data_IF_231379918719
#
_entry.id   IF_231379918719
#
_cell.length_a   1.000
_cell.length_b   1.000
_cell.length_c   1.000
_cell.angle_alpha   90.00
_cell.angle_beta   90.00
_cell.angle_gamma   90.00
#
_symmetry.space_group_name_H-M   'P 1'
#
loop_
_entity.id
_entity.type
_entity.pdbx_description
1 polymer ?
#
# COMPACT_ATOMS: atom_id res chain seq x y z
N UNK A 1 -52.96 -1.88 3.28
CA UNK A 1 -51.65 -1.93 2.85
C UNK A 1 -50.87 -2.15 3.70
N UNK A 2 -51.39 -2.75 5.22
CA UNK A 2 -50.66 -2.98 6.19
C UNK A 2 -50.39 -4.35 6.32
N UNK A 3 -50.69 -5.50 5.34
CA UNK A 3 -50.26 -6.60 4.93
C UNK A 3 -48.87 -6.31 3.55
N UNK A 4 -48.20 -5.44 3.30
CA UNK A 4 -48.01 -5.36 2.01
C UNK A 4 -46.47 -4.77 2.48
N UNK A 5 -44.90 -5.37 2.04
CA UNK A 5 -44.31 -4.68 1.87
C UNK A 5 -43.93 -3.42 1.97
N UNK A 6 -43.14 -2.63 2.37
CA UNK A 6 -43.08 -1.08 1.89
C UNK A 6 -42.55 -1.37 0.48
N UNK A 7 -41.63 -2.24 0.17
CA UNK A 7 -41.09 -2.32 -1.25
C UNK A 7 -42.34 -2.57 -2.49
N UNK A 8 -43.38 -2.75 -2.05
CA UNK A 8 -44.57 -2.86 -3.04
C UNK A 8 -45.65 -1.88 -3.08
N UNK A 9 -44.98 -0.27 -2.18
CA UNK A 9 -45.81 0.48 -1.82
C UNK A 9 -45.22 1.77 -2.32
N UNK A 10 -45.84 2.61 -3.51
CA UNK A 10 -45.52 3.18 -4.66
C UNK A 10 -46.42 4.92 -4.20
N UNK A 11 -45.63 5.59 -2.85
CA UNK A 11 -45.69 6.80 -2.57
C UNK A 11 -45.70 7.83 -3.21
N UNK A 12 -44.60 8.13 -4.20
CA UNK A 12 -44.35 9.19 -5.52
C UNK A 12 -44.30 8.62 -6.57
N UNK A 13 -45.03 9.49 -7.20
CA UNK A 13 -45.12 9.87 -9.09
C UNK A 13 -43.38 10.13 -9.37
N UNK A 14 -42.84 9.39 -10.48
CA UNK A 14 -41.74 9.80 -11.14
C UNK A 14 -41.56 9.87 -12.30
N UNK A 15 -41.24 10.89 -12.87
CA UNK A 15 -40.78 11.34 -14.11
C UNK A 15 -39.94 12.01 -14.70
N UNK A 16 -39.38 11.78 -15.58
CA UNK A 16 -38.04 12.02 -16.20
C UNK A 16 -38.51 13.44 -17.05
N UNK A 17 -37.81 14.42 -17.02
CA UNK A 17 -38.06 15.47 -18.21
C UNK A 17 -37.19 15.30 -18.81
N UNK A 18 -37.16 16.22 -20.30
CA UNK A 18 -36.52 16.41 -21.23
C UNK A 18 -35.00 16.92 -20.93
N UNK A 19 -35.39 17.71 -19.83
CA UNK A 19 -33.76 18.39 -19.30
C UNK A 19 -32.98 17.08 -18.28
N UNK A 20 -33.19 15.89 -18.50
CA UNK A 20 -32.69 14.75 -17.57
C UNK A 20 -33.22 14.94 -15.80
N UNK A 21 -33.93 16.07 -15.37
CA UNK A 21 -34.20 15.82 -14.11
C UNK A 21 -35.26 15.33 -13.61
N UNK A 22 -35.60 14.82 -12.71
CA UNK A 22 -36.91 13.84 -12.03
C UNK A 22 -37.61 15.17 -11.53
N UNK A 23 -38.59 14.74 -11.66
CA UNK A 23 -40.05 15.35 -11.24
C UNK A 23 -40.42 14.11 -10.19
N UNK A 24 -40.82 14.47 -8.63
CA UNK A 24 -41.04 13.97 -7.98
C UNK A 24 -42.33 13.94 -7.12
N UNK A 25 -43.51 13.46 -7.43
CA UNK A 25 -44.64 14.02 -6.78
C UNK A 25 -45.24 13.08 -5.60
N UNK A 26 -45.43 13.38 -4.45
CA UNK A 26 -45.68 12.53 -3.08
C UNK A 26 -47.34 11.88 -3.37
N UNK A 27 -47.89 10.94 -3.58
CA UNK A 27 -49.12 10.89 -3.82
C UNK A 27 -49.91 10.73 -2.71
N UNK A 28 -51.13 11.80 -2.89
CA UNK A 28 -52.35 11.81 -1.91
C UNK A 28 -52.73 10.29 -1.29
N UNK A 29 -52.51 9.76 -2.09
CA UNK A 29 -53.32 8.12 -2.05
C UNK A 29 -52.10 7.16 -2.99
N UNK A 30 -51.59 6.38 -1.85
CA UNK A 30 -50.58 4.98 -2.41
C UNK A 30 -50.84 4.15 -3.20
N UNK A 31 -50.22 3.85 -4.12
CA UNK A 31 -50.38 2.54 -4.71
C UNK A 31 -49.89 0.89 -4.80
N UNK A 32 -50.37 0.50 -5.23
CA UNK A 32 -49.55 -0.85 -5.02
C UNK A 32 -48.89 -0.84 -6.25
N UNK A 33 -47.49 -1.61 -6.10
CA UNK A 33 -46.85 -2.05 -7.76
C UNK A 33 -48.12 -3.47 -8.50
N UNK A 34 -47.81 -3.61 -9.76
CA UNK A 34 -48.57 -4.09 -10.33
C UNK A 34 -48.27 -6.01 -9.79
N UNK A 35 -47.29 -6.06 -9.48
CA UNK A 35 -46.81 -7.54 -8.97
C UNK A 35 -46.62 -7.80 -7.53
N UNK A 36 -47.25 -6.75 -6.42
CA UNK A 36 -48.03 -6.74 -5.15
C UNK A 36 -48.53 -7.85 -5.06
N UNK A 37 -48.08 -8.42 -3.77
CA UNK A 37 -48.69 -9.80 -2.85
C UNK A 37 -48.62 -9.17 -1.55
N UNK A 38 -49.92 -10.01 -0.77
CA UNK A 38 -50.00 -9.13 0.50
C UNK A 38 -48.70 -10.64 1.36
N UNK A 39 -47.75 -10.29 2.23
CA UNK A 39 -46.30 -11.23 2.71
C UNK A 39 -46.64 -10.88 4.21
N UNK A 40 -47.10 -10.19 4.53
CA UNK A 40 -47.16 -9.71 6.29
C UNK A 40 -48.05 -10.03 6.83
N UNK A 41 -48.24 -10.67 7.91
CA UNK A 41 -49.98 -11.12 8.66
C UNK A 41 -49.04 -11.04 10.19
N UNK A 42 -49.42 -10.61 11.46
CA UNK A 42 -48.96 -10.08 12.23
C UNK A 42 -49.64 -11.15 13.39
N UNK A 43 -50.19 -12.23 12.93
CA UNK A 43 -50.86 -13.22 13.69
C UNK A 43 -50.74 -14.66 13.21
N UNK A 44 -49.40 -14.59 12.26
CA UNK A 44 -49.53 -16.06 11.53
C UNK A 44 -47.68 -16.44 11.88
N UNK A 45 -47.63 -17.48 11.90
CA UNK A 45 -46.38 -17.97 12.21
C UNK A 45 -45.24 -17.54 10.98
N UNK A 46 -43.89 -17.20 11.40
CA UNK A 46 -42.97 -16.69 10.53
C UNK A 46 -42.99 -17.07 9.53
N UNK A 47 -43.12 -18.42 9.42
CA UNK A 47 -42.97 -19.39 7.98
C UNK A 47 -43.68 -18.92 7.27
N UNK A 48 -45.14 -18.59 7.26
CA UNK A 48 -45.88 -18.02 6.96
C UNK A 48 -46.25 -16.52 6.45
N UNK A 49 -45.64 -15.77 7.54
CA UNK A 49 -45.52 -14.52 7.39
C UNK A 49 -43.86 -13.90 7.53
N UNK A 50 -43.19 -13.08 5.76
CA UNK A 50 -41.61 -12.70 6.17
C UNK A 50 -41.97 -11.64 5.14
N UNK A 51 -40.47 -10.48 5.38
CA UNK A 51 -40.64 -9.78 4.41
C UNK A 51 -40.14 -10.47 3.30
N UNK A 52 -40.82 -9.98 2.76
CA UNK A 52 -40.40 -10.74 0.74
C UNK A 52 -38.50 -10.50 0.37
N UNK A 53 -38.13 -11.33 0.13
CA UNK A 53 -36.66 -10.65 -0.19
C UNK A 53 -36.74 -9.46 -0.86
N UNK A 54 -35.35 -8.75 -1.14
CA UNK A 54 -35.10 -7.82 -1.99
C UNK A 54 -34.68 -8.19 -3.36
N UNK A 55 -35.10 -7.88 -4.17
CA UNK A 55 -35.24 -7.76 -5.83
C UNK A 55 -33.27 -8.10 -5.68
N UNK A 56 -33.41 -9.41 -6.32
CA UNK A 56 -31.94 -9.76 -7.25
C UNK A 56 -31.54 -8.47 -7.57
N UNK A 57 -30.28 -8.12 -7.21
CA UNK A 57 -29.49 -7.41 -7.92
C UNK A 57 -29.15 -7.43 -9.59
N UNK A 58 -29.45 -6.20 -10.53
CA UNK A 58 -28.73 -6.84 -12.04
C UNK A 58 -27.28 -7.18 -11.82
N UNK A 59 -27.02 -7.87 -13.01
CA UNK A 59 -25.70 -8.33 -13.60
C UNK A 59 -24.95 -7.15 -13.32
N UNK A 60 -24.94 -5.82 -14.26
CA UNK A 60 -24.66 -5.08 -14.16
C UNK A 60 -24.23 -3.96 -12.64
N UNK A 61 -25.25 -4.04 -11.73
CA UNK A 61 -25.56 -3.46 -10.02
C UNK A 61 -24.40 -4.30 -9.38
N UNK A 62 -24.92 -5.83 -9.88
CA UNK A 62 -23.60 -6.48 -9.00
C UNK A 62 -22.22 -6.36 -9.32
N UNK A 63 -21.66 -6.18 -10.69
CA UNK A 63 -20.52 -5.81 -11.42
C UNK A 63 -20.05 -4.37 -10.81
N UNK A 64 -20.37 -3.13 -10.38
CA UNK A 64 -20.07 -2.04 -10.13
C UNK A 64 -20.05 -2.20 -8.34
N UNK A 65 -20.74 -3.04 -7.84
CA UNK A 65 -20.83 -3.16 -6.26
C UNK A 65 -19.10 -3.40 -6.21
N UNK A 66 -18.72 -4.95 -6.74
CA UNK A 66 -17.78 -5.43 -7.14
C UNK A 66 -16.38 -4.18 -7.12
N UNK A 67 -16.50 -3.94 -8.40
CA UNK A 67 -15.62 -3.05 -8.34
C UNK A 67 -15.47 -1.78 -7.11
N UNK A 68 -16.56 -1.42 -7.13
CA UNK A 68 -16.66 -0.46 -5.74
C UNK A 68 -15.93 -0.52 -4.83
N UNK A 69 -16.05 -1.60 -4.32
CA UNK A 69 -15.29 -2.51 -3.19
C UNK A 69 -13.65 -2.91 -3.28
N UNK A 70 -13.55 -3.23 -4.39
CA UNK A 70 -12.39 -3.64 -4.67
C UNK A 70 -11.04 -2.38 -4.86
N UNK A 71 -11.86 -1.02 -5.41
CA UNK A 71 -11.19 0.26 -5.38
C UNK A 71 -10.72 0.87 -4.15
N UNK A 72 -11.89 0.33 -2.99
CA UNK A 72 -11.73 1.16 -1.47
C UNK A 72 -10.84 0.24 -1.12
N UNK A 73 -10.79 -0.78 -1.65
CA UNK A 73 -10.08 -1.93 -0.79
C UNK A 73 -8.34 -1.67 -1.08
N UNK A 74 -7.81 -1.04 -2.51
CA UNK A 74 -6.63 -0.64 -3.16
C UNK A 74 -6.63 0.46 -2.47
N UNK A 75 -7.06 1.68 -2.33
CA UNK A 75 -6.94 3.00 -1.76
C UNK A 75 -6.55 2.53 -0.34
N UNK A 76 -7.33 2.01 0.28
CA UNK A 76 -7.16 1.74 1.80
C UNK A 76 -5.14 0.62 2.37
N UNK A 77 -5.19 -0.43 1.14
CA UNK A 77 -3.63 -0.87 0.88
C UNK A 77 -2.91 0.25 0.78
N UNK A 78 -3.25 0.82 -0.16
CA UNK A 78 -2.01 1.83 -0.94
C UNK A 78 -1.48 2.79 0.36
N UNK A 79 -2.81 3.22 0.80
CA UNK A 79 -2.47 4.20 2.20
C UNK A 79 -1.52 4.01 3.30
N UNK A 80 -2.28 2.62 3.65
CA UNK A 80 -1.07 1.71 4.64
C UNK A 80 -0.15 1.23 4.12
N UNK A 81 0.51 1.03 2.88
CA UNK A 81 1.81 1.13 2.29
C UNK A 81 2.29 2.05 2.04
N UNK A 82 1.95 3.14 2.00
CA UNK A 82 3.04 4.11 2.06
C UNK A 82 3.76 4.66 3.09
N UNK A 83 5.27 5.08 3.18
CA UNK A 83 5.87 5.31 4.23
C UNK A 83 5.40 7.15 4.15
N UNK A 84 5.04 7.86 5.04
CA UNK A 84 4.66 9.31 4.70
C UNK A 84 6.21 10.07 5.43
N UNK A 85 6.64 9.74 6.58
CA UNK A 85 7.59 10.44 7.14
C UNK A 85 8.74 9.32 7.66
N UNK A 86 9.94 9.79 8.37
CA UNK A 86 11.03 8.91 8.52
C UNK A 86 11.12 8.48 10.35
N UNK A 87 9.97 9.20 10.68
CA UNK A 87 9.11 9.23 12.10
C UNK A 87 8.68 7.73 12.19
N UNK A 88 7.69 7.62 11.40
CA UNK A 88 6.65 6.66 10.87
C UNK A 88 7.32 5.19 10.21
N UNK A 89 8.92 5.70 9.68
CA UNK A 89 9.46 4.41 9.53
C UNK A 89 10.23 4.14 10.59
N UNK A 90 10.61 4.71 11.51
CA UNK A 90 11.20 4.41 12.80
C UNK A 90 10.49 3.87 13.64
N UNK A 91 9.38 4.02 13.63
CA UNK A 91 8.18 3.02 14.57
C UNK A 91 7.89 1.71 14.44
N UNK A 92 7.73 1.36 12.83
CA UNK A 92 7.80 0.11 12.40
C UNK A 92 8.57 -0.81 11.77
N UNK A 93 9.82 0.34 11.14
CA UNK A 93 10.78 -0.96 10.29
C UNK A 93 11.34 -2.05 11.22
N UNK A 94 11.77 -1.74 12.38
CA UNK A 94 12.34 -2.52 13.26
C UNK A 94 11.56 -4.21 13.41
N UNK A 95 10.20 -3.76 13.30
CA UNK A 95 8.74 -4.97 13.09
C UNK A 95 9.11 -5.60 12.07
N UNK A 96 9.63 -5.35 11.09
CA UNK A 96 9.89 -6.10 9.63
C UNK A 96 11.32 -6.71 9.48
N UNK A 97 12.35 -6.15 10.07
CA UNK A 97 13.26 -7.13 9.92
C UNK A 97 12.75 -8.66 10.56
N UNK A 98 13.60 -9.48 9.65
CA UNK A 98 13.56 -10.84 10.00
C UNK A 98 14.58 -11.20 10.79
N UNK A 99 14.85 -12.39 10.96
CA UNK A 99 15.55 -13.00 11.76
C UNK A 99 17.10 -13.04 11.01
N UNK A 100 18.31 -12.47 11.91
CA UNK A 100 19.43 -12.18 11.31
C UNK A 100 20.06 -10.60 10.71
N UNK A 101 18.93 -9.93 10.84
CA UNK A 101 19.23 -8.37 10.37
C UNK A 101 19.34 -7.82 11.93
N UNK A 102 20.82 -6.92 11.92
CA UNK A 102 20.61 -6.17 13.17
C UNK A 102 20.72 -4.50 12.61
N UNK A 103 20.20 -3.74 13.54
CA UNK A 103 20.06 -2.33 13.15
C UNK A 103 20.82 -1.24 14.49
N UNK A 104 20.67 -0.19 13.48
CA UNK A 104 21.06 1.34 14.62
C UNK A 104 20.30 2.22 14.50
N UNK A 105 19.37 2.87 15.24
CA UNK A 105 18.78 3.67 14.88
C UNK A 105 19.55 5.29 15.65
N UNK A 106 19.55 6.14 14.40
CA UNK A 106 19.86 7.30 15.09
C UNK A 106 18.36 8.46 14.32
N UNK A 107 18.96 10.19 14.93
CA UNK A 107 18.14 10.35 14.42
C UNK A 107 18.24 11.26 12.75
N UNK A 108 18.98 11.03 12.54
CA UNK A 108 19.16 11.13 10.38
C UNK A 108 18.74 9.83 9.61
N UNK A 109 19.18 8.96 10.67
CA UNK A 109 19.49 7.57 10.05
C UNK A 109 18.93 6.36 10.48
N UNK A 110 18.21 5.61 9.71
CA UNK A 110 18.27 3.95 10.52
C UNK A 110 19.57 3.11 9.64
N UNK A 111 20.49 2.33 9.64
CA UNK A 111 20.92 1.70 9.51
C UNK A 111 21.14 -0.21 9.61
N UNK A 112 20.79 -0.64 8.82
CA UNK A 112 19.73 -2.44 8.84
C UNK A 112 21.19 -3.12 8.42
N UNK A 113 21.51 -4.38 9.01
CA UNK A 113 22.68 -5.08 7.81
C UNK A 113 23.06 -6.42 8.81
N UNK A 114 23.40 -6.72 8.23
CA UNK A 114 24.18 -8.50 8.24
C UNK A 114 25.35 -8.82 8.36
N UNK A 115 25.56 -9.35 9.56
CA UNK A 115 27.48 -9.75 9.96
C UNK A 115 27.53 -11.53 9.25
N UNK A 116 28.36 -11.32 8.97
CA UNK A 116 29.18 -12.72 9.00
C UNK A 116 30.05 -12.86 10.06
N UNK A 117 29.83 -14.04 10.55
CA UNK A 117 30.72 -14.45 12.18
C UNK A 117 31.27 -15.69 11.78
N UNK A 118 31.20 -16.26 10.31
CA UNK A 118 32.06 -17.65 10.00
C UNK A 118 33.59 -16.98 10.26
N UNK A 119 34.19 -16.32 10.04
CA UNK A 119 35.89 -15.68 9.93
C UNK A 119 35.70 -14.68 11.04
N UNK A 120 36.62 -13.54 10.58
CA UNK A 120 36.28 -12.39 11.24
C UNK A 120 35.40 -12.01 10.87
N UNK A 121 34.75 -10.95 12.10
CA UNK A 121 33.07 -10.70 11.74
C UNK A 121 33.53 -9.59 10.98
N UNK A 122 32.35 -9.57 9.91
CA UNK A 122 32.65 -8.29 9.06
C UNK A 122 30.80 -8.09 8.70
N UNK A 123 30.24 -6.47 7.90
CA UNK A 123 29.45 -6.61 7.42
C UNK A 123 29.24 -7.09 6.07
N UNK A 124 28.25 -8.08 5.71
CA UNK A 124 28.29 -8.63 4.01
C UNK A 124 27.58 -7.49 3.59
N UNK A 125 26.51 -7.15 3.84
CA UNK A 125 25.45 -6.09 3.47
C UNK A 125 24.71 -5.26 4.34
N UNK A 126 24.31 -4.22 3.90
CA UNK A 126 23.75 -2.95 5.03
C UNK A 126 23.31 -1.83 4.16
N UNK A 127 21.97 -1.73 4.41
CA UNK A 127 21.33 -0.40 3.56
C UNK A 127 21.44 0.81 4.80
N UNK A 128 21.59 1.84 4.76
CA UNK A 128 21.19 2.92 5.14
C UNK A 128 20.31 3.70 4.89
N UNK A 129 19.34 3.98 5.58
CA UNK A 129 18.18 4.73 5.05
C UNK A 129 18.17 6.26 5.87
N UNK A 130 17.96 7.45 5.11
CA UNK A 130 18.23 8.31 5.77
C UNK A 130 16.94 9.55 5.95
N UNK A 131 16.89 10.53 6.71
CA UNK A 131 15.35 11.04 6.98
C UNK A 131 14.82 11.65 5.96
N UNK A 132 15.12 11.57 4.33
CA UNK A 132 14.81 11.99 3.13
C UNK A 132 14.05 10.88 2.57
N UNK A 133 14.27 9.44 3.56
CA UNK A 133 13.77 8.10 2.96
C UNK A 133 14.54 7.78 1.84
N UNK A 134 15.92 8.18 1.29
CA UNK A 134 16.33 7.85 0.39
C UNK A 134 17.48 6.60 0.96
N UNK A 135 17.68 5.82 0.31
CA UNK A 135 18.63 4.53 0.80
C UNK A 135 19.23 4.58 -0.29
N UNK A 136 20.82 4.30 1.02
CA UNK A 136 22.15 3.25 0.27
C UNK A 136 22.62 2.11 0.49
N UNK A 137 23.28 1.47 -0.20
CA UNK A 137 22.94 0.20 -0.40
C UNK A 137 24.76 0.02 0.14
N UNK A 138 25.47 -0.88 0.86
CA UNK A 138 26.40 -1.40 0.92
C UNK A 138 26.72 -3.26 0.89
N UNK A 139 27.54 -3.59 -0.15
CA UNK A 139 27.93 -5.32 -0.21
C UNK A 139 28.85 -5.15 -0.14
N UNK A 140 29.87 -6.24 0.74
CA UNK A 140 31.03 -6.26 1.07
C UNK A 140 31.95 -4.81 1.06
N UNK A 141 31.39 -4.15 2.02
CA UNK A 141 32.15 -2.62 2.23
C UNK A 141 32.28 -1.65 1.18
N UNK A 142 31.49 -2.41 -0.39
CA UNK A 142 31.85 -1.72 -1.48
C UNK A 142 29.95 -0.87 -1.30
N UNK A 143 30.15 0.40 -1.53
CA UNK A 143 28.32 0.87 -1.94
C UNK A 143 28.19 0.48 -3.31
N UNK A 144 27.17 0.27 -3.11
CA UNK A 144 26.84 -0.47 -4.57
C UNK A 144 26.14 1.21 -5.63
N UNK A 145 25.83 1.02 -6.85
CA UNK A 145 25.64 2.44 -7.32
C UNK A 145 24.45 1.57 -7.56
N UNK A 146 23.22 3.22 -7.43
CA UNK A 146 21.46 3.66 -7.37
C UNK A 146 21.04 2.71 -8.83
N UNK A 147 21.72 2.66 -9.16
CA UNK A 147 21.03 1.79 -10.78
C UNK A 147 20.95 0.26 -10.73
N UNK A 148 21.76 -0.42 -9.16
CA UNK A 148 21.57 -1.80 -9.02
C UNK A 148 20.20 -2.13 -8.41
N UNK A 149 19.34 -1.19 -7.95
CA UNK A 149 18.12 -1.32 -7.17
C UNK A 149 17.15 -0.54 -7.79
N UNK A 150 17.46 0.31 -8.44
CA UNK A 150 16.44 1.56 -9.50
C UNK A 150 14.62 0.74 -9.41
N UNK A 151 15.14 -0.69 -10.10
CA UNK A 151 13.31 -1.33 -9.85
C UNK A 151 13.03 -1.76 -8.64
N UNK A 152 13.74 -1.87 -7.74
CA UNK A 152 12.60 -1.75 -6.48
C UNK A 152 12.37 -0.16 -5.99
N UNK A 153 13.49 0.92 -5.79
CA UNK A 153 13.35 1.74 -5.25
C UNK A 153 13.00 3.07 -6.33
N UNK A 154 12.68 3.06 -7.59
CA UNK A 154 12.60 3.60 -8.61
C UNK A 154 13.91 4.82 -9.16
N UNK A 155 13.32 6.13 -9.55
CA UNK A 155 14.48 7.10 -9.87
C UNK A 155 15.00 7.65 -8.71
N UNK A 156 14.48 8.02 -7.34
CA UNK A 156 14.81 9.04 -6.45
C UNK A 156 15.35 8.04 -5.43
N UNK A 157 15.66 6.09 -5.57
CA UNK A 157 16.45 5.84 -4.43
C UNK A 157 15.55 5.94 -3.17
N UNK A 158 14.28 6.14 -3.73
CA UNK A 158 13.16 6.54 -2.07
C UNK A 158 12.50 5.32 -1.53
N UNK A 159 12.65 5.16 0.14
CA UNK A 159 11.84 4.29 0.12
C UNK A 159 10.88 4.89 0.84
N UNK A 160 9.77 5.00 -0.12
CA UNK A 160 8.44 5.69 0.54
C UNK A 160 7.31 4.87 0.25
N UNK A 161 7.70 3.59 0.39
CA UNK A 161 6.43 2.20 0.36
C UNK A 161 7.26 1.38 1.41
N UNK A 162 6.26 0.84 2.30
CA UNK A 162 6.35 -0.48 2.66
C UNK A 162 6.93 -1.94 1.85
N UNK A 163 6.27 -2.11 0.81
CA UNK A 163 6.55 -3.02 -0.28
C UNK A 163 7.78 -2.90 -0.90
N UNK A 164 8.56 -1.74 -0.90
CA UNK A 164 9.99 -1.51 -1.39
C UNK A 164 11.32 -1.71 -0.59
N UNK A 165 10.57 -1.14 0.92
CA UNK A 165 11.40 -1.66 1.96
C UNK A 165 11.24 -3.48 2.09
N UNK A 166 10.11 -3.96 2.28
CA UNK A 166 10.42 -6.04 2.13
C UNK A 166 10.82 -6.38 0.74
N UNK A 167 11.03 -5.28 -0.21
CA UNK A 167 11.36 -6.27 -1.45
C UNK A 167 12.80 -5.92 -1.65
N UNK A 168 13.38 -4.96 -1.08
CA UNK A 168 14.33 -4.64 -0.40
C UNK A 168 15.40 -5.45 0.53
N UNK A 169 14.71 -6.05 1.79
CA UNK A 169 15.26 -6.66 2.52
C UNK A 169 15.27 -8.27 2.04
N UNK A 170 14.15 -8.39 1.24
CA UNK A 170 14.36 -10.02 0.68
C UNK A 170 15.65 -10.26 -0.50
N UNK A 171 15.36 -9.07 -1.40
CA UNK A 171 16.57 -8.46 -2.31
C UNK A 171 18.12 -8.96 -1.38
N UNK A 172 18.85 -8.23 -0.65
CA UNK A 172 19.48 -7.78 -0.14
C UNK A 172 19.96 -9.71 1.34
N UNK A 173 18.76 -9.90 1.68
CA UNK A 173 19.24 -10.96 2.02
C UNK A 173 19.20 -12.14 1.27
N UNK A 174 19.19 -12.44 -0.29
CA UNK A 174 19.46 -13.53 -0.90
C UNK A 174 21.20 -13.02 -2.08
N UNK A 175 21.38 -11.99 -1.60
CA UNK A 175 22.69 -11.94 -1.97
C UNK A 175 24.01 -12.51 -1.62
N UNK A 176 24.35 -12.54 -2.61
CA UNK A 176 25.65 -14.16 -2.79
C UNK A 176 26.66 -13.05 -2.74
N UNK A 177 28.17 -13.58 -2.06
CA UNK A 177 29.12 -12.88 -2.07
C UNK A 177 30.01 -12.51 -3.25
N UNK A 178 29.77 -13.46 -4.52
CA UNK A 178 29.72 -13.38 -6.01
C UNK A 178 29.00 -12.74 -6.87
N UNK A 179 27.90 -11.89 -6.42
CA UNK A 179 26.67 -11.39 -7.00
C UNK A 179 27.38 -10.06 -7.84
N UNK A 180 28.61 -9.36 -7.33
CA UNK A 180 28.89 -8.23 -7.58
C UNK A 180 30.03 -8.88 -8.86
N UNK A 181 30.11 -8.22 -9.50
CA UNK A 181 31.90 -8.51 -10.42
C UNK A 181 32.77 -8.25 -9.68
N UNK A 182 33.69 -8.82 -10.12
CA UNK A 182 35.21 -7.70 -9.80
C UNK A 182 35.29 -6.59 -10.29
N UNK A 183 35.23 -6.18 -11.37
CA UNK A 183 35.25 -5.16 -11.78
C UNK A 183 34.45 -4.10 -11.39
N UNK A 184 33.23 -4.48 -11.44
CA UNK A 184 32.52 -3.49 -10.77
C UNK A 184 32.63 -3.16 -8.91
N UNK A 185 32.55 -4.19 -8.39
CA UNK A 185 33.72 -3.75 -7.05
C UNK A 185 34.79 -2.74 -6.74
N UNK A 186 35.57 -2.68 -7.81
CA UNK A 186 36.82 -1.66 -8.60
C UNK A 186 35.77 -1.00 -8.73
N UNK A 187 35.48 -0.20 -10.08
CA UNK A 187 35.28 0.80 -9.91
C UNK A 187 33.99 1.30 -8.77
N UNK A 188 33.58 1.09 -8.07
CA UNK A 188 32.59 1.36 -6.49
C UNK A 188 33.60 1.51 -5.98
N UNK A 189 34.56 1.02 -5.40
CA UNK A 189 36.01 1.44 -4.47
C UNK A 189 36.52 2.56 -5.21
N UNK A 190 36.98 2.84 -6.53
CA UNK A 190 37.56 3.78 -7.17
C UNK A 190 36.48 5.03 -6.88
N UNK A 191 34.97 5.00 -7.12
CA UNK A 191 34.12 6.42 -6.86
C UNK A 191 34.40 6.61 -5.21
N UNK A 192 33.86 5.62 -4.71
CA UNK A 192 34.37 6.09 -3.08
C UNK A 192 35.66 6.77 -2.58
N UNK A 193 36.96 6.39 -3.28
CA UNK A 193 37.99 7.20 -2.92
C UNK A 193 38.38 8.20 -3.68
N UNK A 194 37.35 8.86 -4.81
CA UNK A 194 37.65 9.75 -5.30
C UNK A 194 36.76 10.79 -4.77
N UNK A 195 35.55 10.05 -4.04
CA UNK A 195 34.81 11.27 -3.65
C UNK A 195 35.00 11.72 -2.17
N UNK A 196 35.86 10.80 -1.40
CA UNK A 196 36.46 11.26 -0.33
C UNK A 196 37.73 12.45 -0.60
N UNK A 197 39.19 12.21 -1.30
CA UNK A 197 39.49 13.20 -1.83
C UNK A 197 39.17 14.76 -1.77
N UNK A 198 37.90 14.60 -3.16
CA UNK A 198 37.17 16.17 -3.39
C UNK A 198 36.55 16.08 -2.26
N UNK A 199 36.30 15.72 -1.03
CA UNK A 199 35.68 15.99 -0.08
C UNK A 199 37.01 17.09 1.45
N UNK A 200 38.18 16.44 0.82
CA UNK A 200 39.01 17.04 1.32
C UNK A 200 39.82 17.81 0.72
N UNK A 201 39.37 18.24 -0.49
CA UNK A 201 39.86 19.63 -1.18
C UNK A 201 39.02 20.67 -1.08
N UNK A 202 37.89 20.49 -0.20
CA UNK A 202 36.70 21.66 -0.32
C UNK A 202 37.24 21.92 1.41
N UNK A 203 37.11 21.19 1.99
CA UNK A 203 37.99 21.42 3.90
C UNK A 203 39.07 22.08 3.59
N UNK A 204 40.04 22.33 2.82
CA UNK A 204 41.28 22.76 2.81
C UNK A 204 41.32 24.31 1.97
N UNK A 205 39.93 24.58 1.43
CA UNK A 205 39.36 25.81 1.30
C UNK A 205 38.75 26.83 1.86
N UNK A 206 38.56 26.00 3.10
CA UNK A 206 37.57 26.61 4.01
C UNK A 206 38.63 27.07 5.30
N UNK A 207 39.92 26.73 5.72
CA UNK A 207 40.46 27.55 6.06
C UNK A 207 41.62 29.30 5.87
#
# INVERSE_FOLDING_TARGET
>A
MKHFSSQFIIKEDRVVRDDGSELIVPRKIWKLTNYAYPSIFPNQPSNLSHEPSTNRKSPSERKNALKLRDEQNFSEWRTNDTVNSFEIFQERYAKKLGDGWLNIRTDNFVLCYRLDTNQCPSIVVSMKIYKDLTVEIWHDSVLLKTKSYHFILGEHNKCDRWTKFDSLLSCLAAFKPNDIKPNEKIENAIYLIKDAYSQQDDSDKTL
#
